data_IF_332581056029
#
_entry.id   IF_332581056029
#
_cell.length_a   1.000
_cell.length_b   1.000
_cell.length_c   1.000
_cell.angle_alpha   90.00
_cell.angle_beta   90.00
_cell.angle_gamma   90.00
#
_symmetry.space_group_name_H-M   'P 1'
#
loop_
_entity.id
_entity.type
_entity.pdbx_description
1 polymer ?
#
# COMPACT_ATOMS: atom_id res chain seq x y z
N UNK A 1 -11.00 -5.06 -24.82
CA UNK A 1 -11.43 -6.16 -25.63
C UNK A 1 -12.35 -6.21 -26.16
N UNK A 2 -12.41 -6.05 -27.43
CA UNK A 2 -13.85 -6.43 -28.92
C UNK A 2 -14.22 -7.46 -28.33
N UNK A 3 -15.60 -6.91 -28.50
CA UNK A 3 -16.50 -8.68 -28.93
C UNK A 3 -16.08 -9.70 -29.76
N UNK A 4 -15.09 -9.63 -30.26
CA UNK A 4 -14.34 -10.69 -31.66
C UNK A 4 -13.47 -11.05 -31.15
N UNK A 5 -13.43 -11.00 -29.26
CA UNK A 5 -11.96 -11.27 -28.75
C UNK A 5 -10.65 -10.94 -28.97
N UNK A 6 -10.84 -10.35 -30.02
CA UNK A 6 -9.74 -9.07 -30.29
C UNK A 6 -9.54 -7.96 -29.24
N UNK A 7 -7.66 -7.96 -29.02
CA UNK A 7 -7.40 -6.95 -27.97
C UNK A 7 -7.34 -5.10 -29.06
N UNK A 8 -7.16 -4.07 -28.59
CA UNK A 8 -6.98 -2.79 -29.22
C UNK A 8 -6.75 -1.38 -28.28
N UNK A 9 -5.67 -1.51 -28.63
CA UNK A 9 -5.66 -0.05 -27.31
C UNK A 9 -6.27 0.49 -27.57
N UNK A 10 -6.70 1.57 -26.51
CA UNK A 10 -7.51 2.62 -26.26
C UNK A 10 -7.08 3.86 -27.44
N UNK A 11 -5.97 4.09 -27.58
CA UNK A 11 -5.45 4.95 -28.84
C UNK A 11 -6.23 4.28 -30.25
N UNK A 12 -6.69 3.66 -30.12
CA UNK A 12 -6.68 2.51 -31.84
C UNK A 12 -8.11 2.34 -32.25
N UNK A 13 -8.86 2.65 -30.88
CA UNK A 13 -10.52 2.38 -31.20
C UNK A 13 -11.28 3.54 -32.00
N UNK A 14 -12.39 3.11 -32.01
CA UNK A 14 -12.44 3.65 -33.27
C UNK A 14 -14.51 3.58 -33.05
N UNK A 15 -15.06 4.98 -33.17
CA UNK A 15 -16.57 4.98 -33.04
C UNK A 15 -17.25 4.06 -33.78
N UNK A 16 -18.19 2.96 -33.31
CA UNK A 16 -18.75 1.82 -33.77
C UNK A 16 -18.19 0.54 -33.21
N UNK A 17 -17.16 0.98 -32.60
CA UNK A 17 -16.00 -0.58 -32.57
C UNK A 17 -17.09 -1.30 -31.10
N UNK A 18 -17.10 -2.54 -31.07
CA UNK A 18 -18.13 -3.34 -30.15
C UNK A 18 -17.71 -3.90 -29.15
N UNK A 19 -17.54 -3.43 -27.63
CA UNK A 19 -16.84 -3.59 -26.91
C UNK A 19 -17.26 -4.47 -26.00
N UNK A 20 -16.49 -5.70 -25.53
CA UNK A 20 -17.42 -6.56 -24.56
C UNK A 20 -18.15 -5.88 -23.70
N UNK A 21 -19.22 -6.81 -23.01
CA UNK A 21 -20.19 -5.73 -22.25
C UNK A 21 -19.75 -6.27 -20.78
N UNK A 22 -19.44 -4.91 -19.83
CA UNK A 22 -19.19 -5.33 -18.46
C UNK A 22 -19.45 -6.45 -18.03
N UNK A 23 -19.31 -7.22 -17.41
CA UNK A 23 -20.00 -7.78 -16.35
C UNK A 23 -21.11 -7.35 -15.57
N UNK A 24 -22.25 -8.20 -14.89
CA UNK A 24 -23.19 -7.84 -14.48
C UNK A 24 -22.60 -7.12 -12.89
N UNK A 25 -21.64 -7.66 -12.18
CA UNK A 25 -20.96 -7.58 -10.75
C UNK A 25 -19.65 -6.48 -10.39
N UNK A 26 -19.74 -5.32 -11.18
CA UNK A 26 -19.22 -4.07 -10.60
C UNK A 26 -20.00 -3.27 -9.51
N UNK A 27 -19.73 -3.67 -8.75
CA UNK A 27 -20.80 -3.13 -7.83
C UNK A 27 -20.73 -1.08 -7.17
N UNK A 28 -21.95 -0.67 -7.21
CA UNK A 28 -22.27 0.43 -6.91
C UNK A 28 -23.76 0.87 -6.88
N UNK A 29 -24.20 1.84 -7.08
CA UNK A 29 -25.23 2.27 -7.36
C UNK A 29 -25.67 2.60 -8.92
N UNK A 30 -25.09 2.36 -9.56
CA UNK A 30 -25.13 1.98 -11.42
C UNK A 30 -26.25 1.02 -11.64
N UNK A 31 -27.40 1.37 -11.77
CA UNK A 31 -28.32 0.37 -12.43
C UNK A 31 -28.15 -0.85 -13.48
N UNK A 32 -28.60 -2.02 -12.44
CA UNK A 32 -28.28 -3.42 -13.36
C UNK A 32 -28.63 -3.43 -14.95
N UNK A 33 -27.17 -3.51 -15.72
CA UNK A 33 -27.33 -3.15 -17.27
C UNK A 33 -28.05 -4.26 -17.82
N UNK A 34 -28.91 -4.18 -18.38
CA UNK A 34 -29.32 -5.70 -18.73
C UNK A 34 -28.16 -6.25 -19.84
N UNK A 35 -27.68 -8.13 -19.14
CA UNK A 35 -27.02 -8.54 -19.80
C UNK A 35 -27.68 -8.38 -21.73
N UNK A 36 -27.16 -8.22 -22.59
CA UNK A 36 -27.53 -8.27 -23.86
C UNK A 36 -27.70 -6.74 -24.40
N UNK A 37 -27.33 -6.05 -24.02
CA UNK A 37 -26.67 -4.66 -24.89
C UNK A 37 -25.49 -4.17 -25.65
N UNK A 38 -25.87 -4.33 -26.88
CA UNK A 38 -24.64 -3.96 -27.09
C UNK A 38 -23.73 -2.66 -26.80
N UNK A 39 -22.31 -2.51 -26.18
CA UNK A 39 -22.17 -1.61 -26.15
C UNK A 39 -21.07 -1.70 -27.09
N UNK A 40 -21.42 -0.11 -28.22
CA UNK A 40 -20.61 0.12 -29.23
C UNK A 40 -19.74 1.68 -28.55
N UNK A 41 -18.67 2.11 -29.05
CA UNK A 41 -18.24 3.29 -28.79
C UNK A 41 -19.08 4.16 -29.00
N UNK A 42 -19.31 5.60 -28.79
CA UNK A 42 -20.40 6.07 -29.36
C UNK A 42 -19.41 7.29 -29.62
N UNK A 43 -18.20 8.14 -28.65
CA UNK A 43 -17.52 8.92 -28.62
C UNK A 43 -16.21 8.45 -28.41
N UNK A 44 -15.47 9.16 -28.93
CA UNK A 44 -13.93 8.77 -28.35
C UNK A 44 -13.27 10.28 -27.50
N UNK A 45 -13.32 10.29 -26.35
CA UNK A 45 -12.78 11.73 -25.93
C UNK A 45 -11.00 11.37 -25.21
N UNK A 46 -9.87 11.63 -26.04
CA UNK A 46 -8.75 11.79 -25.37
C UNK A 46 -8.89 12.68 -24.45
N UNK A 47 -8.15 12.58 -23.02
CA UNK A 47 -8.14 13.14 -21.93
C UNK A 47 -7.37 13.58 -22.00
N UNK A 48 -6.52 15.19 -21.54
CA UNK A 48 -5.20 15.47 -22.02
C UNK A 48 -4.76 15.56 -20.26
N UNK A 49 -5.53 14.78 -19.35
CA UNK A 49 -5.17 14.84 -17.82
C UNK A 49 -4.56 12.89 -17.83
N UNK A 50 -3.12 13.19 -16.91
CA UNK A 50 -2.92 11.75 -16.59
C UNK A 50 -3.16 11.59 -15.35
N UNK A 51 -4.19 10.63 -15.02
CA UNK A 51 -4.20 10.42 -14.00
C UNK A 51 -3.27 9.04 -13.45
N UNK A 52 -2.00 9.30 -12.70
CA UNK A 52 -1.52 7.94 -12.11
C UNK A 52 -2.14 7.31 -11.49
N UNK A 53 -2.43 5.59 -11.71
CA UNK A 53 -2.82 4.65 -11.69
C UNK A 53 -1.73 3.96 -10.68
N UNK A 54 -2.02 4.00 -9.25
CA UNK A 54 -1.40 3.69 -8.45
C UNK A 54 -1.61 2.48 -7.77
N UNK A 55 -2.27 1.45 -8.54
CA UNK A 55 -3.19 0.34 -8.19
C UNK A 55 -3.34 -1.26 -9.07
N UNK A 56 -1.36 -1.61 -9.41
CA UNK A 56 -1.11 -2.89 -10.09
C UNK A 56 -0.85 -3.98 -8.79
N UNK A 57 -1.90 -4.73 -8.23
CA UNK A 57 -1.88 -5.78 -8.02
C UNK A 57 -1.74 -6.77 -8.92
N UNK A 58 -0.13 -7.44 -9.02
CA UNK A 58 -0.23 -8.68 -9.91
C UNK A 58 0.14 -9.96 -8.89
N UNK A 59 -0.96 -10.37 -8.69
CA UNK A 59 -0.65 -11.89 -7.48
C UNK A 59 0.43 -12.34 -7.55
N UNK A 60 0.88 -13.25 -8.60
CA UNK A 60 1.07 -13.97 -9.40
C UNK A 60 2.84 -13.34 -9.58
N UNK A 61 3.39 -11.91 -9.20
CA UNK A 61 4.83 -11.37 -8.98
C UNK A 61 4.79 -10.08 -7.91
N UNK A 62 3.60 -10.37 -7.03
CA UNK A 62 3.94 -9.14 -6.13
C UNK A 62 4.95 -8.71 -5.54
N UNK A 63 5.56 -10.10 -4.88
CA UNK A 63 7.26 -9.90 -4.38
C UNK A 63 7.86 -9.71 -5.56
N UNK A 64 8.01 -9.93 -6.37
CA UNK A 64 9.03 -9.24 -7.52
C UNK A 64 9.37 -7.96 -8.03
N UNK A 65 7.70 -7.44 -7.98
CA UNK A 65 7.37 -6.01 -8.05
C UNK A 65 7.86 -4.68 -6.87
N UNK A 66 7.72 -5.56 -5.56
CA UNK A 66 8.09 -5.09 -4.44
C UNK A 66 9.43 -4.84 -4.59
N UNK A 67 9.84 -5.69 -4.99
CA UNK A 67 11.71 -6.09 -4.28
C UNK A 67 12.20 -5.53 -5.96
N UNK A 68 11.54 -5.11 -6.85
CA UNK A 68 12.07 -3.96 -7.72
C UNK A 68 11.53 -2.66 -7.53
N UNK A 69 10.92 -2.15 -6.20
CA UNK A 69 10.75 -0.58 -6.38
C UNK A 69 8.71 -0.34 -7.39
N UNK A 70 8.45 -1.11 -7.52
CA UNK A 70 7.48 -1.13 -8.01
C UNK A 70 6.45 -0.86 -6.97
N UNK A 71 6.11 -0.19 -6.07
CA UNK A 71 4.95 0.21 -5.28
C UNK A 71 3.34 0.12 -5.29
N UNK A 72 3.42 -0.72 -5.12
CA UNK A 72 1.45 -1.32 -5.09
C UNK A 72 0.85 -0.62 -4.15
N UNK A 73 -0.08 0.29 -4.07
CA UNK A 73 -0.60 0.70 -3.03
C UNK A 73 -2.18 0.54 -3.74
N UNK A 74 -2.29 -0.08 -3.02
CA UNK A 74 -3.95 -0.71 -3.64
C UNK A 74 -4.67 0.54 -2.50
N UNK A 75 -5.95 1.27 -2.80
CA UNK A 75 -7.09 1.53 -2.06
C UNK A 75 -6.56 1.51 -0.98
N UNK A 76 -6.93 2.23 -0.13
CA UNK A 76 -6.85 2.13 1.73
C UNK A 76 -8.39 1.92 1.76
N UNK A 77 -9.65 1.94 1.44
CA UNK A 77 -10.88 1.26 1.30
C UNK A 77 -10.67 -0.14 0.91
N UNK A 78 -9.52 -0.39 0.11
CA UNK A 78 -9.57 -2.00 -0.50
C UNK A 78 -10.41 -2.26 -1.55
N UNK A 79 -10.36 -1.07 -2.20
CA UNK A 79 -11.18 -1.56 -3.58
C UNK A 79 -10.61 -2.27 -4.62
N UNK A 80 -10.91 -2.81 -5.64
CA UNK A 80 -9.95 -4.12 -6.36
C UNK A 80 -9.31 -2.56 -7.49
N UNK A 81 -8.38 -3.61 -8.01
CA UNK A 81 -8.09 -2.83 -8.78
C UNK A 81 -8.26 -2.98 -10.42
N UNK A 82 -8.32 -2.08 -11.06
CA UNK A 82 -8.87 -1.87 -12.66
C UNK A 82 -7.90 -3.17 -13.15
N UNK A 83 -8.83 -4.21 -14.21
CA UNK A 83 -8.36 -5.75 -14.48
C UNK A 83 -7.22 -4.98 -15.52
N UNK A 84 -6.11 -5.84 -15.64
CA UNK A 84 -5.30 -5.87 -16.00
C UNK A 84 -4.90 -5.33 -17.83
N UNK A 85 -6.09 -5.59 -18.61
CA UNK A 85 -6.44 -5.06 -19.61
C UNK A 85 -6.54 -3.35 -19.71
N UNK A 86 -6.49 -2.67 -18.52
CA UNK A 86 -6.75 -1.43 -18.67
C UNK A 86 -5.63 -0.60 -18.01
N UNK A 87 -4.47 -1.25 -17.70
CA UNK A 87 -3.62 -0.78 -16.82
C UNK A 87 -2.07 -1.28 -17.33
N UNK A 88 -1.20 -0.08 -17.36
CA UNK A 88 -0.04 0.14 -17.83
C UNK A 88 1.11 0.12 -16.61
N UNK A 89 2.37 -0.55 -16.47
CA UNK A 89 3.00 -0.56 -15.52
C UNK A 89 4.22 0.00 -16.18
N UNK A 90 5.16 0.07 -15.43
CA UNK A 90 6.86 0.64 -15.57
C UNK A 90 7.56 -0.12 -14.63
N UNK A 91 9.14 0.03 -14.48
CA UNK A 91 9.83 0.65 -12.98
C UNK A 91 10.00 1.50 -12.75
N UNK A 92 9.69 1.70 -11.65
CA UNK A 92 10.38 2.93 -10.82
C UNK A 92 11.63 3.41 -10.66
N UNK A 93 11.72 4.95 -10.77
CA UNK A 93 13.67 4.92 -10.79
C UNK A 93 14.31 4.49 -9.96
N UNK A 94 13.86 4.25 -8.84
CA UNK A 94 14.62 3.16 -7.42
C UNK A 94 14.75 1.78 -7.74
N UNK A 95 14.19 1.16 -8.54
CA UNK A 95 14.09 -0.26 -8.99
C UNK A 95 15.62 -0.36 -10.12
N UNK A 96 16.07 0.66 -10.73
CA UNK A 96 17.19 0.32 -11.37
C UNK A 96 18.20 0.57 -9.98
N UNK A 97 18.12 1.35 -9.27
CA UNK A 97 19.48 0.66 -7.93
C UNK A 97 19.10 -0.27 -7.49
N UNK A 98 18.34 -1.36 -7.44
CA UNK A 98 18.07 -2.64 -7.21
C UNK A 98 18.82 -3.50 -8.25
N UNK A 99 18.34 -3.04 -9.47
CA UNK A 99 18.81 -3.60 -10.60
C UNK A 99 20.38 -3.23 -10.76
N UNK A 100 20.65 -2.48 -10.52
CA UNK A 100 22.27 -1.83 -10.88
C UNK A 100 23.42 -2.84 -11.20
N UNK A 101 24.44 -2.78 -12.00
CA UNK A 101 25.37 -4.22 -11.95
C UNK A 101 25.08 -5.41 -12.42
N UNK A 102 23.91 -5.33 -12.65
CA UNK A 102 23.59 -7.14 -12.77
C UNK A 102 24.22 -7.52 -14.20
N UNK A 103 23.92 -6.51 -15.19
CA UNK A 103 24.40 -6.76 -16.56
C UNK A 103 26.07 -7.48 -16.04
N UNK A 104 26.87 -7.39 -15.09
CA UNK A 104 28.55 -7.56 -15.47
C UNK A 104 28.78 -9.00 -13.97
N UNK A 105 27.28 -9.88 -14.08
CA UNK A 105 27.58 -11.02 -13.32
C UNK A 105 27.42 -11.03 -12.34
N UNK A 106 27.24 -10.33 -11.57
CA UNK A 106 27.29 -9.24 -9.87
C UNK A 106 26.78 -10.28 -8.87
N UNK A 107 25.96 -11.38 -9.90
CA UNK A 107 25.25 -12.63 -8.82
C UNK A 107 25.11 -13.72 -9.62
N UNK A 108 25.00 -14.65 -8.61
CA UNK A 108 24.71 -15.94 -9.38
C UNK A 108 23.07 -16.21 -10.06
N UNK A 109 23.74 -17.50 -10.93
CA UNK A 109 22.13 -17.55 -11.55
C UNK A 109 21.96 -19.17 -11.71
N UNK A 110 20.46 -19.47 -11.63
CA UNK A 110 19.64 -20.82 -11.44
C UNK A 110 19.21 -21.12 -12.42
N UNK A 111 18.87 -21.84 -13.37
CA UNK A 111 18.47 -22.18 -14.56
C UNK A 111 16.88 -22.13 -13.78
N UNK A 112 15.72 -21.56 -14.60
CA UNK A 112 14.29 -22.04 -14.68
C UNK A 112 13.71 -23.26 -14.31
N UNK A 113 12.63 -23.70 -13.69
CA UNK A 113 11.85 -24.86 -13.35
C UNK A 113 11.94 -25.86 -14.85
N UNK A 114 11.99 -25.12 -15.82
CA UNK A 114 11.55 -25.51 -17.09
C UNK A 114 13.01 -26.11 -17.72
N UNK A 115 14.36 -24.77 -17.01
CA UNK A 115 15.94 -25.02 -17.84
C UNK A 115 15.67 -24.32 -19.17
N UNK A 116 14.79 -23.53 -19.26
CA UNK A 116 15.17 -23.22 -20.62
C UNK A 116 15.82 -21.77 -20.43
N UNK A 117 15.85 -20.99 -19.21
CA UNK A 117 16.30 -19.36 -19.31
C UNK A 117 17.04 -19.91 -17.85
N UNK A 118 18.00 -18.49 -17.44
CA UNK A 118 18.77 -18.53 -16.31
C UNK A 118 17.48 -16.74 -15.66
N UNK A 119 17.77 -17.35 -14.61
CA UNK A 119 17.31 -16.55 -13.62
C UNK A 119 18.15 -15.78 -12.19
N UNK A 120 18.37 -14.99 -11.62
CA UNK A 120 19.40 -14.20 -10.60
C UNK A 120 18.55 -15.00 -9.62
N UNK A 121 19.72 -15.48 -8.38
CA UNK A 121 19.32 -16.01 -7.24
C UNK A 121 18.90 -15.02 -6.45
N UNK A 122 20.03 -13.83 -6.25
CA UNK A 122 19.33 -12.24 -5.64
C UNK A 122 19.65 -11.53 -6.78
N UNK A 123 19.09 -9.65 -6.08
CA UNK A 123 19.22 -8.97 -7.06
C UNK A 123 20.54 -7.93 -6.39
N UNK A 124 21.39 -7.41 -7.29
CA UNK A 124 22.01 -6.89 -6.75
C UNK A 124 22.17 -5.74 -4.92
N UNK A 125 20.93 -5.18 -5.20
CA UNK A 125 20.53 -4.17 -4.53
C UNK A 125 21.11 -3.67 -3.13
N UNK A 126 21.65 -1.91 -4.65
CA UNK A 126 22.34 -1.06 -3.55
C UNK A 126 21.38 -0.74 -2.62
N UNK A 127 20.49 -0.79 -2.46
CA UNK A 127 19.59 -0.09 -1.28
C UNK A 127 19.27 -1.32 -0.17
N UNK A 128 19.17 -0.93 1.22
CA UNK A 128 18.67 -2.17 1.97
C UNK A 128 17.23 -2.59 2.20
N UNK A 129 16.86 -3.42 1.19
CA UNK A 129 15.38 -3.23 0.53
C UNK A 129 14.77 -3.89 2.13
N UNK A 130 14.83 -4.58 2.63
CA UNK A 130 13.96 -5.28 3.17
C UNK A 130 14.02 -4.52 5.33
N UNK A 131 14.66 -3.32 5.14
CA UNK A 131 14.49 -3.00 6.22
C UNK A 131 13.89 -1.52 5.80
N UNK A 132 13.79 -1.01 4.19
CA UNK A 132 13.26 0.17 3.87
C UNK A 132 11.31 -0.24 3.67
N UNK A 133 10.91 -1.74 3.39
CA UNK A 133 9.74 -2.15 2.91
C UNK A 133 9.42 -2.57 4.03
N UNK A 134 10.18 -3.78 4.76
CA UNK A 134 9.71 -4.51 5.98
C UNK A 134 9.46 -5.51 5.08
N UNK A 135 9.08 -6.78 5.79
CA UNK A 135 8.68 -8.38 5.38
C UNK A 135 7.29 -8.81 6.31
N UNK A 136 6.36 -9.35 5.83
CA UNK A 136 5.29 -9.81 6.31
C UNK A 136 5.31 -11.11 6.04
N UNK A 137 5.13 -12.54 6.52
CA UNK A 137 5.16 -13.62 5.92
C UNK A 137 4.93 -14.89 6.93
N UNK A 138 4.22 -15.76 6.73
CA UNK A 138 3.56 -16.95 7.49
C UNK A 138 4.30 -18.17 6.87
N UNK A 139 4.97 -18.95 7.78
CA UNK A 139 5.59 -20.47 6.87
C UNK A 139 4.98 -21.56 8.20
N UNK A 140 5.55 -22.39 7.50
CA UNK A 140 5.36 -24.02 8.30
C UNK A 140 6.23 -23.93 9.84
N UNK A 141 5.67 -23.54 10.58
CA UNK A 141 5.87 -23.52 12.21
C UNK A 141 6.89 -22.00 12.30
N UNK A 142 6.85 -20.74 11.44
CA UNK A 142 7.33 -19.68 11.50
C UNK A 142 6.65 -18.64 10.97
N UNK A 143 6.88 -17.23 10.92
CA UNK A 143 6.27 -16.15 11.27
C UNK A 143 7.25 -15.26 11.60
N UNK A 144 6.74 -14.30 10.18
CA UNK A 144 8.08 -13.12 10.19
C UNK A 144 6.96 -11.72 10.21
N UNK A 145 7.31 -10.28 10.91
CA UNK A 145 6.44 -9.50 10.43
C UNK A 145 7.62 -7.95 11.16
N UNK A 146 8.14 -7.37 9.89
CA UNK A 146 9.41 -6.75 9.95
C UNK A 146 8.56 -5.10 8.96
N UNK A 147 8.42 -3.92 10.04
CA UNK A 147 7.94 -2.52 9.68
C UNK A 147 8.83 -1.77 8.85
N UNK A 148 8.44 -1.00 7.73
CA UNK A 148 9.46 -0.18 6.88
C UNK A 148 10.08 0.77 8.03
N UNK A 149 10.95 1.20 7.16
CA UNK A 149 11.90 2.04 8.21
C UNK A 149 12.45 3.18 6.77
N UNK A 150 12.56 4.34 7.17
CA UNK A 150 12.97 5.42 6.73
C UNK A 150 14.43 5.52 6.21
N UNK A 151 14.76 5.37 4.48
CA UNK A 151 15.75 5.45 3.76
C UNK A 151 17.19 6.21 4.30
N UNK A 152 17.11 7.57 4.52
CA UNK A 152 17.96 8.73 5.07
C UNK A 152 18.01 7.60 7.14
N UNK A 153 17.28 7.39 7.17
CA UNK A 153 17.89 6.95 8.92
C UNK A 153 18.54 5.70 8.68
N UNK A 154 18.38 4.73 7.90
CA UNK A 154 19.03 3.57 7.59
C UNK A 154 20.07 3.91 7.26
N UNK A 155 20.51 4.68 5.90
CA UNK A 155 21.62 4.77 5.63
C UNK A 155 23.04 5.96 6.14
N UNK A 156 21.94 6.26 7.34
CA UNK A 156 23.24 7.14 8.19
C UNK A 156 23.57 6.36 9.17
N UNK A 157 22.61 5.02 9.88
CA UNK A 157 22.67 3.79 10.82
C UNK A 157 24.00 3.58 10.01
N UNK A 158 24.12 2.99 8.93
CA UNK A 158 25.23 1.92 7.95
C UNK A 158 26.17 2.48 7.77
N UNK A 159 25.99 3.82 7.51
CA UNK A 159 27.38 4.62 7.50
C UNK A 159 28.06 4.87 8.97
N UNK A 160 27.64 5.00 10.07
CA UNK A 160 28.34 4.98 11.07
C UNK A 160 28.43 3.30 11.95
N UNK A 161 28.19 2.14 11.23
CA UNK A 161 28.40 1.41 11.78
C UNK A 161 29.82 0.52 10.78
N UNK A 162 29.95 0.99 9.67
CA UNK A 162 30.64 0.83 8.38
C UNK A 162 31.87 1.88 9.16
N UNK A 163 31.97 2.80 9.99
CA UNK A 163 33.37 2.91 10.99
C UNK A 163 33.23 2.66 12.26
N UNK A 164 31.82 2.31 12.85
CA UNK A 164 32.34 1.66 14.11
C UNK A 164 31.82 0.48 14.15
N UNK A 165 32.51 -0.87 13.54
CA UNK A 165 32.33 -2.51 13.53
C UNK A 165 31.34 -2.69 15.07
N UNK A 166 32.06 -2.23 16.32
CA UNK A 166 31.50 -2.91 17.07
C UNK A 166 30.32 -1.91 18.14
N UNK A 167 29.82 -1.25 17.18
CA UNK A 167 28.29 -0.15 17.94
C UNK A 167 27.42 -0.77 18.29
N UNK A 168 27.08 -0.36 19.48
CA UNK A 168 25.76 -1.17 20.09
C UNK A 168 24.54 -0.79 19.59
N UNK A 169 23.56 -1.43 20.04
CA UNK A 169 21.77 -1.28 19.05
C UNK A 169 21.70 0.09 19.54
N UNK A 170 21.80 0.67 20.93
CA UNK A 170 21.76 1.95 21.69
C UNK A 170 22.04 3.11 20.53
N UNK A 171 23.90 2.92 20.20
CA UNK A 171 24.40 3.51 19.34
C UNK A 171 23.60 3.90 18.10
N UNK A 172 23.12 2.86 17.28
CA UNK A 172 22.56 3.01 15.92
C UNK A 172 21.33 3.67 16.31
N UNK A 173 20.34 3.33 17.02
CA UNK A 173 19.35 3.96 17.76
C UNK A 173 18.92 5.53 17.63
N UNK A 174 20.38 6.17 17.44
CA UNK A 174 20.76 7.39 17.44
C UNK A 174 20.81 8.31 15.82
N UNK A 175 20.71 7.03 14.87
CA UNK A 175 20.20 7.10 13.95
C UNK A 175 19.00 6.50 13.42
N UNK A 176 18.90 5.75 14.13
CA UNK A 176 17.40 4.62 13.83
C UNK A 176 16.72 5.20 14.91
N UNK A 177 15.87 5.86 14.28
CA UNK A 177 14.80 6.32 15.63
C UNK A 177 13.76 5.04 15.83
N UNK A 178 13.25 4.38 15.04
CA UNK A 178 12.30 3.75 14.75
C UNK A 178 11.68 3.48 13.56
N UNK A 179 10.42 2.41 13.35
CA UNK A 179 10.44 2.51 11.93
C UNK A 179 9.35 3.55 11.57
N UNK A 180 8.90 4.10 10.33
CA UNK A 180 8.40 4.56 9.41
C UNK A 180 7.25 4.25 8.76
N UNK A 181 6.31 4.31 8.83
CA UNK A 181 5.18 3.48 8.71
C UNK A 181 4.60 4.33 7.32
N UNK A 182 4.36 4.32 5.84
CA UNK A 182 3.54 4.96 5.00
C UNK A 182 2.48 5.57 5.16
N UNK A 183 1.52 4.78 6.20
CA UNK A 183 0.09 5.69 6.93
C UNK A 183 0.19 6.71 7.85
N UNK A 184 1.75 6.49 8.35
CA UNK A 184 1.92 7.49 9.33
C UNK A 184 1.72 7.10 10.94
N UNK A 185 0.97 7.70 11.43
CA UNK A 185 0.45 7.23 13.13
C UNK A 185 1.59 7.74 14.01
N UNK A 186 1.13 7.62 15.51
CA UNK A 186 2.28 7.97 16.60
C UNK A 186 2.18 6.59 16.95
N UNK A 187 3.62 6.33 17.03
CA UNK A 187 4.03 5.09 18.00
C UNK A 187 3.82 5.65 19.48
N UNK A 188 3.43 4.80 20.48
CA UNK A 188 3.36 4.81 21.84
C UNK A 188 4.70 4.22 22.59
N UNK A 189 5.74 4.80 22.97
CA UNK A 189 6.59 4.51 23.50
C UNK A 189 7.68 3.66 22.78
N UNK A 190 9.07 3.86 23.52
CA UNK A 190 10.20 3.46 22.91
C UNK A 190 10.88 1.82 23.59
N UNK A 191 10.25 1.46 24.42
CA UNK A 191 10.57 0.14 24.70
C UNK A 191 10.48 -1.09 23.74
N UNK A 192 9.58 -1.06 23.60
CA UNK A 192 8.99 -1.88 22.14
C UNK A 192 10.16 -2.43 20.96
N UNK A 193 10.34 -1.45 20.90
CA UNK A 193 11.24 -0.47 19.50
C UNK A 193 12.36 -1.37 20.02
N UNK A 194 13.32 -0.71 21.10
CA UNK A 194 14.33 -1.14 21.53
C UNK A 194 14.48 -2.71 22.01
N UNK A 195 13.67 -3.37 22.36
CA UNK A 195 13.27 -4.54 22.39
C UNK A 195 13.40 -5.27 21.37
N UNK A 196 12.86 -4.64 20.00
CA UNK A 196 12.91 -5.81 19.03
C UNK A 196 14.14 -5.59 18.34
N UNK A 197 14.66 -4.59 18.18
CA UNK A 197 16.05 -4.68 17.53
C UNK A 197 16.98 -5.22 18.45
N UNK A 198 16.90 -5.39 19.85
CA UNK A 198 17.75 -6.12 20.53
C UNK A 198 17.59 -7.89 20.35
N UNK A 199 16.44 -8.17 20.08
CA UNK A 199 15.92 -9.49 19.91
C UNK A 199 15.19 -10.29 19.23
N UNK A 200 15.16 -9.28 18.02
CA UNK A 200 14.05 -9.74 16.90
C UNK A 200 12.63 -9.64 17.20
N UNK A 201 12.27 -9.31 18.40
CA UNK A 201 11.02 -9.65 18.74
C UNK A 201 10.57 -8.66 20.01
N UNK A 202 9.81 -8.00 19.90
CA UNK A 202 8.58 -6.39 20.27
C UNK A 202 7.61 -6.28 19.99
N UNK A 203 6.95 -5.62 21.28
CA UNK A 203 5.56 -5.08 20.43
C UNK A 203 5.70 -3.36 20.50
N UNK A 204 4.95 -2.95 19.16
CA UNK A 204 4.77 -1.51 19.06
C UNK A 204 3.63 -0.84 19.06
N UNK A 205 3.15 -0.41 19.77
CA UNK A 205 1.52 0.16 19.78
C UNK A 205 1.85 1.29 19.26
N UNK A 206 0.52 1.59 17.67
CA UNK A 206 0.64 2.52 16.84
C UNK A 206 -0.81 3.14 16.98
N UNK A 207 -1.30 4.32 17.25
CA UNK A 207 -2.35 4.86 17.53
C UNK A 207 -2.63 6.15 16.39
N UNK A 208 -3.95 6.18 16.00
CA UNK A 208 -4.20 6.98 14.95
C UNK A 208 -3.97 8.47 15.07
N UNK A 209 -3.55 9.23 14.08
CA UNK A 209 -3.58 11.22 14.71
C UNK A 209 -5.09 11.52 14.63
N UNK A 210 -5.18 11.80 15.79
CA UNK A 210 -7.22 12.52 15.78
C UNK A 210 -6.52 14.27 16.28
N UNK A 211 -7.35 15.32 15.51
CA UNK A 211 -7.27 16.70 16.24
C UNK A 211 -8.84 16.42 17.14
N UNK A 212 -9.35 17.43 18.27
CA UNK A 212 -10.65 17.41 18.66
C UNK A 212 -10.33 19.32 17.96
N UNK A 213 -11.70 19.32 17.46
CA UNK A 213 -12.36 20.59 17.28
C UNK A 213 -13.76 20.81 17.77
N UNK A 214 -14.33 21.86 18.28
CA UNK A 214 -15.72 22.28 18.34
C UNK A 214 -16.54 21.04 18.71
N UNK A 215 -16.00 20.10 19.11
CA UNK A 215 -16.86 18.90 19.61
C UNK A 215 -17.19 17.60 18.27
N UNK A 216 -15.90 17.77 17.38
CA UNK A 216 -15.69 16.82 16.24
C UNK A 216 -14.13 16.41 16.41
N UNK A 217 -14.24 14.90 16.71
CA UNK A 217 -13.17 14.02 16.45
C UNK A 217 -12.51 13.96 14.77
N UNK A 218 -11.18 14.20 14.63
CA UNK A 218 -10.75 14.55 13.67
C UNK A 218 -9.58 13.95 12.99
N UNK A 219 -9.53 12.33 12.73
CA UNK A 219 -8.70 11.49 12.16
C UNK A 219 -7.96 12.01 11.01
N UNK A 220 -6.64 12.21 10.38
CA UNK A 220 -5.57 12.49 9.34
C UNK A 220 -5.06 11.67 9.09
N UNK A 221 -4.89 10.71 10.14
CA UNK A 221 -3.81 9.35 9.97
C UNK A 221 -4.32 7.70 10.37
N UNK A 222 -4.27 6.96 9.58
CA UNK A 222 -4.84 5.79 10.40
C UNK A 222 -4.01 4.78 10.63
N UNK A 223 -3.75 3.75 11.74
CA UNK A 223 -2.61 3.01 11.74
C UNK A 223 -2.08 2.22 10.36
N UNK A 224 -0.98 1.53 10.30
CA UNK A 224 -0.44 0.65 9.56
C UNK A 224 -1.54 -0.60 9.23
N UNK A 225 -1.64 -1.12 8.13
CA UNK A 225 -2.16 -2.03 7.95
C UNK A 225 -3.66 -1.93 8.19
N UNK A 226 -4.26 -0.96 8.68
CA UNK A 226 -5.78 -0.41 8.84
C UNK A 226 -6.79 -0.10 7.76
N UNK A 227 -7.54 -1.08 7.24
CA UNK A 227 -8.67 -0.92 6.44
C UNK A 227 -9.64 0.50 7.00
N UNK A 228 -9.26 1.27 6.02
CA UNK A 228 -10.08 2.80 6.64
C UNK A 228 -11.59 2.49 6.45
N UNK A 229 -12.48 1.63 5.13
CA UNK A 229 -14.16 1.50 4.84
C UNK A 229 -14.30 0.22 6.28
N UNK A 230 -13.45 -0.71 6.59
CA UNK A 230 -13.86 -1.53 7.65
C UNK A 230 -13.57 -0.71 9.13
N UNK A 231 -12.73 0.25 9.38
CA UNK A 231 -12.73 0.73 10.79
C UNK A 231 -14.55 2.03 11.03
N UNK A 232 -14.32 2.77 9.76
CA UNK A 232 -15.93 3.11 9.56
C UNK A 232 -16.90 2.56 10.17
N UNK A 233 -16.90 1.57 9.49
CA UNK A 233 -18.40 0.11 9.26
C UNK A 233 -18.27 -0.30 10.85
N UNK A 234 -17.27 -0.62 11.23
CA UNK A 234 -17.25 -0.98 12.85
C UNK A 234 -17.69 -0.28 13.76
N UNK A 235 -16.76 1.33 13.84
CA UNK A 235 -17.48 2.24 14.55
C UNK A 235 -18.94 2.46 14.10
N UNK A 236 -19.38 2.54 13.05
CA UNK A 236 -21.09 2.62 12.99
C UNK A 236 -21.78 1.69 13.76
N UNK A 237 -21.53 0.83 13.75
CA UNK A 237 -22.10 -0.66 14.03
C UNK A 237 -21.59 -0.65 16.08
N UNK A 238 -20.63 -0.52 16.14
CA UNK A 238 -20.49 -0.51 17.61
C UNK A 238 -21.27 0.62 18.28
N UNK A 239 -21.70 2.18 17.52
CA UNK A 239 -22.61 3.41 17.83
C UNK A 239 -23.87 2.59 17.76
N UNK A 240 -24.21 1.94 16.88
CA UNK A 240 -25.85 1.61 17.12
C UNK A 240 -26.22 0.60 17.84
N UNK A 241 -24.69 0.00 18.37
CA UNK A 241 -25.41 -1.15 19.73
C UNK A 241 -25.18 -0.48 20.94
N UNK A 242 -24.82 0.86 20.50
CA UNK A 242 -25.22 1.75 22.15
C UNK A 242 -23.70 0.86 23.07
N UNK A 243 -22.73 0.38 22.65
CA UNK A 243 -21.21 -0.07 22.90
C UNK A 243 -20.49 1.41 22.73
N UNK A 244 -20.79 1.69 22.09
CA UNK A 244 -20.04 3.42 22.14
C UNK A 244 -21.25 4.48 21.72
N UNK A 245 -20.79 5.13 23.22
CA UNK A 245 -22.42 6.28 23.82
C UNK A 245 -21.37 7.74 22.82
N UNK A 246 -22.47 8.55 22.56
CA UNK A 246 -21.90 10.18 22.21
C UNK A 246 -21.78 10.12 20.63
N UNK A 247 -21.26 9.45 19.89
CA UNK A 247 -21.40 9.84 18.64
C UNK A 247 -22.46 10.27 17.89
N UNK A 248 -22.78 11.09 16.95
CA UNK A 248 -23.36 11.83 16.66
C UNK A 248 -23.78 11.60 15.03
N UNK A 249 -22.62 11.16 14.48
CA UNK A 249 -22.19 11.50 12.98
C UNK A 249 -20.99 11.07 12.59
N UNK A 250 -20.84 9.61 11.81
CA UNK A 250 -19.16 9.79 11.16
C UNK A 250 -19.36 10.28 9.75
N UNK A 251 -18.15 10.90 8.94
CA UNK A 251 -18.32 11.16 7.69
C UNK A 251 -16.64 10.88 7.50
N UNK A 252 -17.01 10.11 5.90
CA UNK A 252 -15.18 10.09 5.65
C UNK A 252 -14.91 11.03 4.54
N UNK A 253 -13.93 12.17 4.64
CA UNK A 253 -13.97 13.46 3.89
C UNK A 253 -12.61 13.80 3.05
N UNK A 254 -12.10 12.31 3.33
CA UNK A 254 -10.68 11.96 2.49
C UNK A 254 -10.74 12.16 0.88
N UNK A 255 -9.71 12.70 0.32
CA UNK A 255 -9.50 13.38 -1.28
C UNK A 255 -8.13 12.26 -1.28
N UNK A 256 -7.57 12.72 -2.54
CA UNK A 256 -6.49 12.41 -3.46
C UNK A 256 -5.37 13.73 -2.42
N UNK A 257 -5.45 14.18 -1.51
CA UNK A 257 -4.54 14.88 -0.14
C UNK A 257 -4.01 14.17 0.45
N UNK A 258 -5.25 13.60 1.03
CA UNK A 258 -4.67 12.63 2.58
C UNK A 258 -6.31 12.45 2.66
N UNK A 259 -5.93 11.42 3.76
CA UNK A 259 -7.19 10.87 4.91
C UNK A 259 -7.54 12.09 5.48
N UNK A 260 -8.90 12.33 5.54
CA UNK A 260 -9.84 13.17 6.80
C UNK A 260 -10.88 12.13 7.14
N UNK A 261 -10.83 11.29 8.44
CA UNK A 261 -12.45 10.98 8.72
C UNK A 261 -13.03 11.72 9.86
N UNK A 262 -14.44 12.14 10.35
CA UNK A 262 -15.23 13.28 10.73
C UNK A 262 -15.95 12.46 11.70
N UNK A 263 -15.96 12.37 13.41
CA UNK A 263 -16.68 11.93 13.91
C UNK A 263 -17.13 12.90 14.77
N UNK A 264 -18.19 13.77 14.56
CA UNK A 264 -19.39 14.38 15.50
C UNK A 264 -19.51 14.06 16.71
N UNK A 265 -19.31 14.61 17.77
CA UNK A 265 -19.98 14.27 18.60
C UNK A 265 -21.08 14.71 19.22
N UNK A 266 -21.82 14.24 20.32
CA UNK A 266 -23.34 14.98 20.57
C UNK A 266 -22.89 16.18 21.85
N UNK A 267 -23.84 17.10 21.98
CA UNK A 267 -23.56 18.30 22.63
C UNK A 267 -23.10 17.91 23.89
N UNK A 268 -23.76 16.84 24.64
CA UNK A 268 -23.43 16.35 26.11
C UNK A 268 -22.14 15.48 26.39
N UNK A 269 -21.98 15.01 25.89
CA UNK A 269 -20.68 14.14 25.34
C UNK A 269 -18.72 14.85 25.25
N UNK A 270 -17.90 14.51 26.28
CA UNK A 270 -16.73 14.54 26.19
C UNK A 270 -15.97 14.35 24.69
N UNK A 271 -15.59 15.14 24.10
CA UNK A 271 -14.47 14.25 22.90
C UNK A 271 -13.31 13.29 23.41
N UNK A 272 -12.59 14.03 24.65
CA UNK A 272 -11.48 13.48 25.17
C UNK A 272 -11.53 12.91 26.04
N UNK A 273 -12.45 11.93 26.57
CA UNK A 273 -13.00 10.83 27.53
C UNK A 273 -13.75 9.67 26.70
#
# INVERSE_FOLDING_TARGET
MLRDGTYREASYLRVGDSLMPSPPELGGDAEKIPAGINHKVAQIRFLDQREDVYDITVEEYHNFLLSCGVFVHNSVDNDPPAAMRYTEAKLSKIANEVLADIEYETVDYAPTFDGTMKEPLFLPSKLPNILLNGASGIAVGMATNMPPHNLGEVVDGLIYLIRNRNATVEEIMQFVKGPDFPTGGIILGKSGILQAYRTGRGKIDLRARAEIKKGEIIFTEIPYEVNKAELLSKIAELSKEEVIEGISSIKDESNKEGIRIVVKVKSNFNPEV
#
